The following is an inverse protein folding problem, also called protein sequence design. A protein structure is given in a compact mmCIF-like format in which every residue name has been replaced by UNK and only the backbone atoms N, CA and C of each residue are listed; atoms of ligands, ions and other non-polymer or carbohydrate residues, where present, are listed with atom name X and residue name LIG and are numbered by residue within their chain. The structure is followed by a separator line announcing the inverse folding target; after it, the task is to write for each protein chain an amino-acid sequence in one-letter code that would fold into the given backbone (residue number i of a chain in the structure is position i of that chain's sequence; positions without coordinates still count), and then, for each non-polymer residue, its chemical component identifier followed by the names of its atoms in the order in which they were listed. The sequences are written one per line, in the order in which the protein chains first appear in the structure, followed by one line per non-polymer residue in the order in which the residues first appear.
data_IF_314774156016
#
_entry.id   IF_314774156016
#
_cell.length_a   1.000
_cell.length_b   1.000
_cell.length_c   1.000
_cell.angle_alpha   90.00
_cell.angle_beta   90.00
_cell.angle_gamma   90.00
#
_symmetry.space_group_name_H-M   'P 1'
#
loop_
_entity.id
_entity.type
_entity.pdbx_description
1 polymer ?
#
# COMPACT_ATOMS: atom_id res chain seq x y z
N UNK A 1 34.41 -47.30 -8.82
CA UNK A 1 33.39 -48.75 -9.38
C UNK A 1 31.66 -48.18 -9.64
N UNK A 2 31.38 -48.46 -10.33
CA UNK A 2 29.54 -48.62 -10.60
C UNK A 2 28.76 -47.06 -10.97
N UNK A 3 29.15 -46.84 -11.76
CA UNK A 3 27.88 -45.89 -12.16
C UNK A 3 26.14 -46.19 -12.57
N UNK A 4 25.16 -45.95 -11.95
CA UNK A 4 23.59 -46.21 -12.78
C UNK A 4 22.87 -44.99 -12.17
N UNK A 5 22.57 -43.79 -12.85
CA UNK A 5 21.82 -43.88 -14.20
C UNK A 5 20.53 -44.39 -14.70
N UNK A 6 19.54 -43.74 -14.83
CA UNK A 6 18.01 -44.16 -14.86
C UNK A 6 17.56 -42.65 -14.96
N UNK A 7 16.36 -42.31 -15.79
CA UNK A 7 16.15 -42.38 -17.12
C UNK A 7 14.68 -41.18 -17.01
N UNK A 8 15.03 -40.47 -17.94
CA UNK A 8 13.45 -39.49 -18.35
C UNK A 8 12.34 -40.36 -18.64
N UNK A 9 11.00 -39.64 -18.36
CA UNK A 9 9.90 -40.61 -18.70
C UNK A 9 9.27 -38.98 -18.96
N UNK A 10 8.50 -38.28 -20.40
CA UNK A 10 7.62 -37.97 -20.64
C UNK A 10 6.54 -38.39 -21.08
N UNK A 11 5.64 -37.99 -20.71
CA UNK A 11 3.89 -38.24 -21.04
C UNK A 11 3.45 -36.66 -21.24
N UNK A 12 3.13 -36.34 -22.19
CA UNK A 12 2.31 -35.93 -23.52
C UNK A 12 0.50 -35.90 -23.08
N UNK A 13 -0.23 -34.99 -23.78
CA UNK A 13 -1.56 -34.53 -23.69
C UNK A 13 -2.29 -35.61 -24.27
N UNK A 14 -3.64 -35.15 -23.60
CA UNK A 14 -4.61 -35.72 -24.44
C UNK A 14 -5.84 -34.58 -23.95
N UNK A 15 -6.52 -33.86 -24.89
CA UNK A 15 -7.27 -32.96 -24.99
C UNK A 15 -8.49 -34.41 -25.73
N UNK A 16 -9.55 -34.27 -25.06
CA UNK A 16 -10.86 -34.63 -25.47
C UNK A 16 -11.99 -34.18 -25.54
N UNK A 17 -12.39 -33.31 -26.44
CA UNK A 17 -13.60 -32.31 -26.95
C UNK A 17 -15.09 -33.62 -26.87
N UNK A 18 -16.02 -33.01 -26.72
CA UNK A 18 -17.16 -34.05 -26.61
C UNK A 18 -17.99 -32.86 -27.25
N UNK A 19 -18.87 -33.14 -28.78
CA UNK A 19 -19.72 -32.27 -29.54
C UNK A 19 -20.76 -33.42 -28.93
N UNK A 20 -21.99 -33.15 -28.55
CA UNK A 20 -23.25 -33.59 -28.76
C UNK A 20 -23.94 -32.58 -29.43
N UNK A 21 -24.24 -33.10 -30.74
CA UNK A 21 -25.63 -32.72 -31.47
C UNK A 21 -26.45 -34.04 -31.15
N UNK A 22 -28.25 -33.11 -31.04
CA UNK A 22 -29.22 -33.99 -31.26
C UNK A 22 -30.16 -33.08 -31.57
N UNK A 23 -30.66 -33.40 -32.82
CA UNK A 23 -31.51 -32.91 -34.09
C UNK A 23 -33.09 -33.84 -33.62
N UNK A 24 -34.46 -32.84 -33.73
CA UNK A 24 -35.45 -33.90 -33.73
C UNK A 24 -36.66 -33.28 -33.30
N UNK A 25 -37.55 -32.70 -33.56
CA UNK A 25 -38.02 -32.35 -34.83
C UNK A 25 -39.52 -32.68 -34.40
N UNK A 26 -40.37 -31.96 -34.55
CA UNK A 26 -41.90 -32.08 -34.48
C UNK A 26 -43.08 -30.82 -34.12
N UNK A 27 -43.38 -30.59 -35.26
CA UNK A 27 -44.66 -29.25 -35.49
C UNK A 27 -45.91 -29.32 -34.97
N UNK A 28 -46.28 -28.55 -34.21
CA UNK A 28 -47.60 -28.13 -34.86
C UNK A 28 -48.15 -26.79 -34.33
N UNK A 29 -49.08 -25.29 -34.56
CA UNK A 29 -49.77 -24.28 -35.00
C UNK A 29 -50.36 -24.05 -33.75
N UNK A 30 -50.56 -22.83 -33.27
CA UNK A 30 -51.60 -21.56 -34.00
C UNK A 30 -51.08 -20.83 -32.61
N UNK A 31 -50.95 -19.23 -32.88
CA UNK A 31 -51.45 -18.11 -33.09
C UNK A 31 -51.84 -17.79 -31.40
N UNK A 32 -51.25 -16.69 -30.89
CA UNK A 32 -52.03 -14.98 -30.88
C UNK A 32 -51.18 -14.09 -29.96
N UNK A 33 -51.14 -12.93 -30.74
CA UNK A 33 -50.98 -11.57 -30.17
C UNK A 33 -49.73 -11.13 -28.93
N UNK A 34 -49.04 -10.55 -29.37
CA UNK A 34 -47.81 -9.71 -28.66
C UNK A 34 -49.03 -8.71 -28.18
N UNK A 35 -48.08 -7.78 -27.85
CA UNK A 35 -46.90 -7.01 -27.78
C UNK A 35 -45.87 -6.68 -26.49
N UNK A 36 -44.73 -6.35 -27.57
CA UNK A 36 -43.70 -5.22 -27.00
C UNK A 36 -42.30 -5.07 -25.96
N UNK A 37 -41.56 -5.35 -26.03
CA UNK A 37 -40.41 -4.51 -25.93
C UNK A 37 -39.62 -4.98 -24.53
N UNK A 38 -38.52 -5.90 -24.48
CA UNK A 38 -37.64 -5.74 -23.65
C UNK A 38 -36.42 -6.59 -24.52
N UNK A 39 -35.89 -4.94 -25.26
CA UNK A 39 -34.35 -5.82 -25.86
C UNK A 39 -33.31 -6.53 -24.26
N UNK A 40 -33.31 -7.42 -24.40
CA UNK A 40 -31.91 -7.60 -24.23
C UNK A 40 -30.81 -7.29 -24.60
N UNK A 41 -29.92 -6.35 -23.49
CA UNK A 41 -28.63 -5.90 -24.09
C UNK A 41 -27.57 -6.74 -23.45
N UNK A 42 -26.93 -7.41 -24.09
CA UNK A 42 -25.68 -7.99 -24.25
C UNK A 42 -24.66 -7.13 -23.75
N UNK A 43 -24.99 -6.57 -22.61
CA UNK A 43 -23.48 -6.22 -21.84
C UNK A 43 -21.99 -6.75 -22.54
N UNK A 44 -21.81 -6.00 -23.85
CA UNK A 44 -20.30 -5.40 -24.15
C UNK A 44 -19.66 -5.39 -23.30
N UNK A 45 -18.75 -5.64 -22.72
CA UNK A 45 -17.55 -5.81 -21.83
C UNK A 45 -16.44 -4.51 -23.14
N UNK A 46 -17.22 -3.21 -22.50
CA UNK A 46 -16.53 -2.22 -23.02
C UNK A 46 -15.50 -1.81 -22.00
N UNK A 47 -14.10 -1.97 -22.17
CA UNK A 47 -12.82 -1.70 -21.59
C UNK A 47 -12.99 -0.50 -22.19
N UNK A 48 -13.88 0.50 -21.54
CA UNK A 48 -13.09 2.03 -21.91
C UNK A 48 -12.66 2.40 -20.94
N UNK A 49 -11.66 3.08 -21.26
CA UNK A 49 -10.71 4.38 -20.67
C UNK A 49 -11.84 5.29 -20.18
N UNK A 50 -12.49 5.13 -19.25
CA UNK A 50 -13.32 5.92 -18.76
C UNK A 50 -12.35 7.01 -18.15
N UNK A 51 -12.68 8.51 -18.79
CA UNK A 51 -11.95 9.98 -17.67
C UNK A 51 -12.53 9.63 -16.66
N UNK A 52 -11.30 9.70 -15.93
CA UNK A 52 -11.47 9.81 -14.26
C UNK A 52 -12.17 11.58 -14.13
N UNK A 53 -13.12 10.89 -13.55
CA UNK A 53 -14.61 12.27 -12.88
C UNK A 53 -13.72 12.69 -11.57
N UNK A 54 -13.51 11.79 -10.84
CA UNK A 54 -13.50 11.96 -9.36
C UNK A 54 -12.49 11.70 -8.56
N UNK A 55 -11.62 12.75 -8.49
CA UNK A 55 -10.21 13.10 -7.81
C UNK A 55 -10.70 12.78 -6.09
N UNK A 56 -11.43 13.29 -5.84
CA UNK A 56 -11.99 13.06 -4.14
C UNK A 56 -12.67 12.02 -3.60
N UNK A 57 -11.94 11.51 -3.46
CA UNK A 57 -11.98 9.93 -2.42
C UNK A 57 -12.84 9.89 -0.93
N UNK A 58 -13.71 9.27 -0.63
CA UNK A 58 -14.37 9.09 0.35
C UNK A 58 -13.82 7.53 0.56
N UNK A 59 -13.38 7.22 2.11
CA UNK A 59 -12.98 5.92 2.28
C UNK A 59 -14.12 5.75 3.63
N UNK A 60 -14.06 4.03 4.00
CA UNK A 60 -15.01 4.00 5.58
C UNK A 60 -13.84 3.08 5.77
N UNK A 61 -13.29 3.03 7.28
CA UNK A 61 -12.56 2.73 7.87
C UNK A 61 -12.98 2.21 9.50
N UNK A 62 -12.71 0.76 9.81
CA UNK A 62 -13.20 0.06 11.18
C UNK A 62 -12.74 0.90 12.31
N UNK A 63 -11.63 1.36 12.10
CA UNK A 63 -10.62 1.45 13.32
C UNK A 63 -10.53 2.98 12.64
N UNK A 64 -10.13 3.81 13.90
CA UNK A 64 -9.29 5.26 13.70
C UNK A 64 -7.81 5.32 13.54
N UNK A 65 -6.59 5.66 13.51
CA UNK A 65 -5.29 5.90 13.32
C UNK A 65 -4.81 5.91 15.34
N UNK A 66 -3.96 5.60 15.35
CA UNK A 66 -3.42 6.23 16.60
C UNK A 66 -2.57 6.93 16.84
N UNK A 67 -1.76 7.18 15.96
CA UNK A 67 -0.64 8.45 16.39
C UNK A 67 -0.21 8.61 14.48
N UNK A 68 -0.27 9.83 13.63
CA UNK A 68 0.84 9.96 12.85
C UNK A 68 2.07 10.06 12.72
N UNK A 69 3.28 9.81 13.91
CA UNK A 69 4.10 9.39 14.20
C UNK A 69 4.49 7.55 14.03
N UNK A 70 5.25 7.57 12.71
CA UNK A 70 5.79 6.35 12.66
C UNK A 70 6.52 5.01 13.42
N UNK A 71 6.92 5.95 14.31
CA UNK A 71 7.54 5.42 15.30
C UNK A 71 7.27 4.59 16.45
N UNK A 72 5.83 5.52 16.48
CA UNK A 72 4.48 5.16 17.78
C UNK A 72 3.26 4.00 17.63
N UNK A 73 3.84 3.24 16.26
CA UNK A 73 2.65 2.82 15.79
C UNK A 73 3.22 1.12 15.13
N UNK A 74 1.85 0.43 15.53
CA UNK A 74 2.41 -0.97 14.67
C UNK A 74 1.15 -1.86 14.38
N UNK A 75 -0.02 -0.80 13.92
CA UNK A 75 -1.61 -1.93 14.24
C UNK A 75 -1.47 -1.08 12.22
N UNK A 76 -2.46 -1.80 11.63
CA UNK A 76 -2.82 -1.52 10.55
C UNK A 76 -3.30 -0.60 9.69
N UNK A 77 -4.46 0.07 10.79
CA UNK A 77 -5.08 0.99 10.23
C UNK A 77 -3.87 2.43 10.42
N UNK A 78 -3.24 2.82 10.99
CA UNK A 78 -1.98 3.71 11.09
C UNK A 78 -1.02 3.12 10.17
N UNK A 79 -0.47 2.42 9.95
CA UNK A 79 0.63 1.87 9.16
C UNK A 79 0.06 2.01 7.62
N UNK A 80 -1.41 2.21 7.56
CA UNK A 80 -2.18 2.27 5.93
C UNK A 80 -1.89 3.90 5.88
N UNK A 81 -2.52 4.79 6.82
CA UNK A 81 -1.80 6.28 6.62
C UNK A 81 -0.11 6.80 6.10
N UNK A 82 0.45 5.73 7.36
CA UNK A 82 1.58 6.62 7.34
C UNK A 82 2.24 5.96 6.04
N UNK A 83 1.86 4.89 5.55
CA UNK A 83 2.63 4.56 3.80
C UNK A 83 2.12 5.48 2.83
N UNK A 84 1.16 6.33 2.76
CA UNK A 84 0.80 7.55 1.95
C UNK A 84 1.24 8.41 2.68
N UNK A 85 1.85 9.01 3.73
CA UNK A 85 2.02 10.47 3.80
C UNK A 85 3.75 10.42 3.80
N UNK A 86 4.36 8.99 4.41
CA UNK A 86 5.78 8.63 4.55
C UNK A 86 6.09 8.23 3.08
N UNK A 87 7.66 8.22 3.00
CA UNK A 87 8.31 6.96 2.31
C UNK A 87 9.06 6.16 3.48
N UNK A 88 9.46 4.97 2.83
CA UNK A 88 10.62 4.35 3.10
C UNK A 88 11.87 3.99 2.87
N UNK A 89 12.56 3.19 3.08
CA UNK A 89 14.11 3.24 2.34
C UNK A 89 13.79 2.59 1.39
N UNK A 90 13.12 1.44 1.32
CA UNK A 90 12.89 0.63 -0.12
C UNK A 90 11.07 0.05 0.37
N UNK A 91 10.69 -0.43 -0.84
CA UNK A 91 9.33 -0.99 -0.82
C UNK A 91 9.14 -2.36 -1.20
N UNK A 92 7.88 -3.10 -1.47
CA UNK A 92 7.56 -4.40 -1.91
C UNK A 92 6.48 -4.07 -2.85
N UNK A 93 7.07 -4.90 -3.91
CA UNK A 93 5.95 -4.84 -4.91
C UNK A 93 4.40 -6.00 -4.48
N UNK A 94 3.14 -6.13 -5.52
CA UNK A 94 2.83 -7.00 -5.55
C UNK A 94 3.20 -8.50 -5.79
N UNK A 95 4.14 -8.81 -6.22
CA UNK A 95 4.69 -9.77 -6.33
C UNK A 95 5.77 -10.32 -4.76
N UNK A 96 5.71 -9.25 -4.27
CA UNK A 96 6.59 -9.72 -3.15
C UNK A 96 8.47 -9.30 -2.90
N UNK A 97 8.65 -8.68 -4.22
CA UNK A 97 9.61 -8.43 -4.78
C UNK A 97 10.13 -6.71 -3.74
N UNK A 98 11.55 -6.47 -3.25
CA UNK A 98 12.30 -5.23 -2.94
C UNK A 98 12.08 -4.51 -4.02
N UNK A 99 11.43 -3.19 -3.83
CA UNK A 99 11.78 -2.61 -5.01
C UNK A 99 12.26 -1.34 -4.58
N UNK A 100 12.45 0.08 -5.46
CA UNK A 100 13.31 1.13 -4.84
C UNK A 100 11.98 2.12 -4.38
N UNK A 101 12.42 2.91 -3.45
CA UNK A 101 11.41 3.70 -2.93
C UNK A 101 12.43 5.52 -2.71
N UNK A 102 12.64 5.34 -1.45
CA UNK A 102 13.68 6.67 -1.50
C UNK A 102 15.18 6.72 -1.60
N UNK A 103 15.51 5.01 -1.28
CA UNK A 103 16.45 4.45 -1.85
C UNK A 103 16.37 3.54 -3.54
N UNK A 104 17.13 4.12 -4.77
CA UNK A 104 17.17 3.87 -5.92
C UNK A 104 18.04 2.55 -5.74
N UNK A 105 19.11 2.26 -5.22
CA UNK A 105 19.43 0.95 -5.20
C UNK A 105 19.94 0.54 -3.87
N UNK A 106 20.85 -0.79 -3.42
CA UNK A 106 21.76 -0.82 -2.47
C UNK A 106 22.66 -1.69 -3.11
N UNK A 107 23.51 -2.05 -2.24
CA UNK A 107 24.97 -3.08 -2.52
C UNK A 107 24.70 -3.69 -0.91
N UNK A 108 24.77 -5.14 -1.14
CA UNK A 108 25.37 -6.15 -0.03
C UNK A 108 26.98 -6.21 -0.15
N UNK A 109 27.45 -5.13 1.00
CA UNK A 109 28.88 -5.39 0.63
C UNK A 109 29.66 -6.58 1.60
N UNK A 110 28.89 -7.27 2.35
CA UNK A 110 28.99 -8.27 3.31
C UNK A 110 27.52 -8.96 3.70
N UNK A 111 27.56 -10.35 4.29
CA UNK A 111 26.06 -10.33 5.15
C UNK A 111 25.48 -9.68 6.42
N UNK A 112 26.44 -8.37 6.83
CA UNK A 112 26.19 -7.96 7.67
C UNK A 112 26.76 -6.11 7.13
N UNK A 113 26.23 -6.20 5.83
CA UNK A 113 26.44 -4.53 5.59
C UNK A 113 26.03 -4.47 4.40
N UNK A 114 25.05 -3.38 4.07
CA UNK A 114 24.64 -3.08 3.42
C UNK A 114 24.22 -1.39 2.97
N UNK A 115 24.95 -1.07 1.72
CA UNK A 115 25.14 0.37 1.48
C UNK A 115 23.87 0.46 0.43
N UNK A 116 23.02 2.10 0.89
CA UNK A 116 21.65 2.27 -0.07
C UNK A 116 22.51 3.50 -0.74
N UNK A 117 21.71 3.74 -2.13
CA UNK A 117 22.25 4.80 -2.56
C UNK A 117 20.34 5.79 -2.66
N UNK A 118 20.30 7.11 -1.85
CA UNK A 118 19.36 7.38 -1.71
C UNK A 118 19.30 8.14 -3.45
N UNK A 119 17.93 8.65 -3.83
CA UNK A 119 17.45 9.62 -4.54
C UNK A 119 17.83 11.15 -4.19
N UNK A 120 18.85 11.47 -5.38
CA UNK A 120 18.48 13.33 -5.37
C UNK A 120 17.54 13.78 -5.21
N UNK A 121 16.32 13.52 -6.14
CA UNK A 121 15.18 13.95 -6.27
C UNK A 121 13.84 14.09 -5.61
N UNK A 122 13.79 13.02 -4.01
CA UNK A 122 13.43 12.98 -3.06
C UNK A 122 13.37 14.13 -2.25
N UNK A 123 12.13 14.80 -1.77
CA UNK A 123 12.01 16.02 -0.45
C UNK A 123 11.11 15.80 0.21
N UNK A 124 11.05 16.58 1.57
CA UNK A 124 10.04 16.55 2.47
C UNK A 124 8.83 17.20 1.55
N UNK A 125 7.43 17.11 2.18
CA UNK A 125 6.46 17.96 1.52
C UNK A 125 6.32 19.57 1.74
N UNK A 126 7.26 19.87 2.58
CA UNK A 126 8.10 21.41 2.54
C UNK A 126 8.99 21.86 1.27
N UNK A 127 9.50 20.67 0.37
CA UNK A 127 10.19 21.27 -0.39
C UNK A 127 11.87 20.80 -0.15
N UNK A 128 12.12 20.40 1.47
CA UNK A 128 13.38 20.22 1.87
C UNK A 128 13.87 19.01 1.50
N UNK A 129 15.06 18.74 1.15
CA UNK A 129 15.52 17.44 0.85
C UNK A 129 15.56 16.57 2.07
N UNK A 130 15.64 14.74 0.93
CA UNK A 130 15.83 14.10 1.99
C UNK A 130 16.84 13.35 1.81
N UNK A 131 17.78 13.22 3.26
CA UNK A 131 18.70 12.66 2.97
C UNK A 131 19.41 11.86 3.70
N UNK A 132 20.70 11.01 4.09
CA UNK A 132 21.50 10.13 4.38
C UNK A 132 20.89 10.34 6.53
N UNK A 133 21.16 11.63 6.68
CA UNK A 133 21.04 11.90 7.77
C UNK A 133 20.01 11.74 8.64
N UNK A 134 18.96 12.14 7.69
CA UNK A 134 17.34 11.52 8.19
C UNK A 134 17.23 10.34 8.05
N UNK A 135 17.62 9.20 7.13
CA UNK A 135 17.56 8.04 7.46
C UNK A 135 18.35 7.82 9.07
N UNK A 136 19.47 8.17 8.88
CA UNK A 136 20.03 7.83 10.39
C UNK A 136 19.63 8.24 11.71
N UNK A 137 19.04 9.08 11.66
CA UNK A 137 18.18 9.80 12.70
C UNK A 137 16.75 8.76 13.11
N UNK A 138 16.06 8.81 11.76
CA UNK A 138 15.05 7.82 11.97
C UNK A 138 15.68 5.84 12.64
N UNK A 139 16.75 5.49 12.04
CA UNK A 139 16.94 4.74 12.61
C UNK A 139 17.17 4.52 13.76
N UNK A 140 18.09 5.59 14.16
CA UNK A 140 18.52 5.70 15.52
C UNK A 140 17.57 5.93 16.49
N UNK A 141 16.60 6.91 16.11
CA UNK A 141 15.18 7.07 17.23
C UNK A 141 14.80 5.91 17.31
N UNK A 142 14.32 5.24 16.46
CA UNK A 142 13.48 3.55 16.35
C UNK A 142 14.05 2.85 17.34
N UNK A 143 15.64 2.70 17.73
CA UNK A 143 15.91 1.91 18.47
C UNK A 143 15.90 2.45 20.07
N UNK A 144 15.20 3.31 19.87
CA UNK A 144 14.19 3.82 21.74
C UNK A 144 13.43 3.49 21.83
N UNK A 145 12.19 3.74 20.54
CA UNK A 145 11.10 4.10 20.54
C UNK A 145 10.61 1.91 21.12
N UNK A 146 9.41 2.00 21.77
CA UNK A 146 9.23 0.96 22.24
C UNK A 146 8.73 0.17 21.12
N UNK A 147 8.12 0.54 19.96
CA UNK A 147 7.24 0.14 19.24
C UNK A 147 8.26 -0.72 18.20
N UNK A 148 9.37 -0.03 17.64
CA UNK A 148 9.96 -0.50 16.84
C UNK A 148 11.69 -0.35 17.38
N UNK A 149 11.84 -1.11 18.44
CA UNK A 149 13.13 -1.22 18.73
C UNK A 149 13.47 -2.65 18.92
N UNK A 150 12.42 -4.17 18.49
CA UNK A 150 12.48 -5.55 18.15
C UNK A 150 12.95 -4.76 16.76
N UNK A 151 12.07 -4.15 16.21
CA UNK A 151 12.51 -4.33 14.17
C UNK A 151 14.39 -3.91 14.27
N UNK A 152 14.94 -2.73 14.42
CA UNK A 152 16.16 -2.19 14.92
C UNK A 152 16.96 -2.95 15.64
N UNK A 153 16.69 -4.07 16.11
CA UNK A 153 17.13 -4.65 17.02
C UNK A 153 18.72 -5.54 16.65
N UNK A 154 18.81 -5.86 15.71
CA UNK A 154 19.99 -6.66 14.67
C UNK A 154 20.64 -5.50 14.12
N UNK A 155 20.32 -3.74 14.22
CA UNK A 155 21.23 -2.86 13.70
C UNK A 155 21.82 -2.94 14.43
N UNK A 156 23.49 -2.62 14.26
CA UNK A 156 24.64 -2.38 14.97
C UNK A 156 24.54 -1.15 14.93
N UNK A 157 24.92 -0.48 13.59
CA UNK A 157 24.83 1.15 13.19
C UNK A 157 24.93 1.36 12.00
N UNK A 158 24.22 2.97 11.74
CA UNK A 158 23.81 3.68 10.76
C UNK A 158 24.87 4.61 10.23
N UNK A 159 24.95 4.69 8.91
CA UNK A 159 26.12 5.62 9.35
C UNK A 159 25.53 6.57 7.28
N UNK A 160 25.83 7.49 7.96
CA UNK A 160 25.18 8.70 6.71
C UNK A 160 26.91 8.97 6.21
N UNK A 161 27.28 8.35 4.72
CA UNK A 161 28.43 8.18 4.41
C UNK A 161 28.71 10.01 3.58
N UNK A 162 27.70 10.59 3.47
CA UNK A 162 27.39 11.49 2.41
C UNK A 162 25.72 11.52 2.65
N UNK A 163 25.61 12.74 1.83
CA UNK A 163 24.03 13.29 1.91
C UNK A 163 22.94 12.37 1.10
N UNK A 164 23.56 11.08 0.03
CA UNK A 164 22.67 10.42 -0.71
C UNK A 164 23.30 9.12 -0.22
N UNK A 165 24.04 8.55 0.39
CA UNK A 165 24.99 7.28 0.56
C UNK A 165 24.73 7.04 2.46
N UNK A 166 23.95 6.06 2.60
CA UNK A 166 23.85 5.37 4.00
C UNK A 166 24.29 4.12 3.92
N UNK A 167 25.10 3.75 4.79
CA UNK A 167 25.25 2.43 5.55
C UNK A 167 24.98 1.83 6.53
N UNK A 168 24.26 0.69 6.49
CA UNK A 168 23.92 -0.44 7.54
C UNK A 168 24.42 -1.18 7.89
N UNK A 169 25.18 -1.27 9.18
CA UNK A 169 26.07 -2.62 9.59
C UNK A 169 24.66 -3.39 10.93
N UNK A 170 25.17 -4.43 10.25
CA UNK A 170 24.21 -5.54 11.20
C UNK A 170 25.02 -6.16 12.42
N UNK A 171 24.82 -6.22 13.68
CA UNK A 171 25.04 -7.69 14.80
C UNK A 171 25.71 -8.54 14.54
N UNK A 172 24.45 -9.12 13.38
CA UNK A 172 24.81 -10.71 12.87
C UNK A 172 24.44 -11.03 11.27
N UNK A 173 24.50 -11.86 10.38
CA UNK A 173 23.76 -11.46 9.50
C UNK A 173 22.34 -12.22 9.96
N UNK A 174 21.59 -11.25 8.72
CA UNK A 174 19.94 -11.35 9.20
C UNK A 174 19.16 -10.83 7.54
N UNK A 175 18.69 -12.23 7.47
CA UNK A 175 17.73 -12.00 5.91
C UNK A 175 17.11 -11.31 5.81
N UNK A 176 15.79 -11.60 7.14
CA UNK A 176 15.11 -10.47 7.25
C UNK A 176 15.12 -8.72 7.02
N UNK A 177 16.36 -8.45 7.07
CA UNK A 177 16.87 -7.17 7.03
C UNK A 177 16.42 -6.37 5.80
N UNK A 178 16.44 -7.08 4.62
CA UNK A 178 15.42 -6.17 3.66
C UNK A 178 14.04 -5.90 3.92
N UNK A 179 13.07 -6.83 4.67
CA UNK A 179 12.25 -6.51 4.81
C UNK A 179 11.72 -5.79 5.84
N UNK A 180 12.77 -5.63 6.88
CA UNK A 180 12.79 -4.33 7.83
C UNK A 180 12.88 -3.09 6.86
N UNK A 181 13.74 -2.73 5.84
CA UNK A 181 13.97 -1.24 5.31
C UNK A 181 12.82 -0.86 4.90
N UNK A 182 11.86 -1.87 4.36
CA UNK A 182 10.34 -2.01 3.56
C UNK A 182 9.23 -1.51 4.84
N UNK A 183 9.24 -1.29 6.19
CA UNK A 183 8.29 -1.38 7.33
C UNK A 183 7.68 -0.05 7.36
N UNK A 184 6.52 0.03 7.79
CA UNK A 184 6.31 1.43 7.67
C UNK A 184 6.04 1.89 8.97
N UNK A 185 6.32 1.82 9.86
CA UNK A 185 6.43 2.20 11.19
C UNK A 185 8.16 2.40 11.57
N UNK A 186 8.80 2.37 10.15
CA UNK A 186 10.69 2.94 10.38
C UNK A 186 10.47 3.65 9.06
N UNK A 187 9.45 4.56 8.57
CA UNK A 187 8.88 5.21 7.13
C UNK A 187 10.34 6.34 8.00
N UNK A 188 11.16 7.26 6.65
CA UNK A 188 11.81 8.13 7.12
C UNK A 188 11.10 9.32 7.74
N UNK A 189 11.76 9.96 8.64
CA UNK A 189 11.11 11.20 9.10
C UNK A 189 12.11 12.66 8.79
N UNK A 190 12.08 13.83 9.05
CA UNK A 190 12.69 14.54 9.11
C UNK A 190 13.40 14.92 10.69
N UNK A 191 14.99 15.08 10.55
CA UNK A 191 15.35 15.37 11.97
C UNK A 191 15.13 16.65 12.70
N UNK A 192 14.87 17.32 11.29
CA UNK A 192 14.68 19.45 11.89
C UNK A 192 13.44 18.81 12.62
N UNK A 193 12.31 18.26 12.19
CA UNK A 193 11.03 18.36 12.09
C UNK A 193 10.70 17.75 13.80
N UNK A 194 11.38 16.36 13.64
CA UNK A 194 11.06 15.80 14.77
C UNK A 194 11.58 16.84 16.13
N UNK A 195 12.65 17.18 15.77
CA UNK A 195 13.57 17.68 17.02
C UNK A 195 12.94 19.28 17.38
N UNK A 196 12.37 19.99 15.90
CA UNK A 196 11.51 21.20 16.76
C UNK A 196 9.91 20.69 17.39
N UNK A 197 9.74 19.54 16.75
CA UNK A 197 8.32 19.35 17.55
C UNK A 197 8.39 18.92 19.03
N UNK A 198 9.17 18.13 19.32
CA UNK A 198 9.74 17.14 20.46
C UNK A 198 8.63 16.10 20.66
N UNK A 199 7.74 16.45 21.88
CA UNK A 199 6.80 15.62 21.86
C UNK A 199 5.55 15.67 21.64
N UNK A 200 5.58 16.82 20.90
CA UNK A 200 3.79 16.94 19.69
C UNK A 200 4.77 16.59 18.40
N UNK A 201 5.39 16.15 17.99
CA UNK A 201 5.80 15.51 16.76
C UNK A 201 4.64 14.14 16.31
N UNK A 202 3.32 14.12 15.96
CA UNK A 202 2.57 13.58 15.24
C UNK A 202 1.58 13.90 15.38
N UNK A 203 1.31 15.32 15.96
CA UNK A 203 0.23 15.93 15.87
C UNK A 203 0.47 16.69 14.28
N UNK A 204 -0.95 16.51 13.48
CA UNK A 204 -1.15 17.16 12.08
C UNK A 204 0.17 18.23 12.00
N UNK A 205 -0.21 19.35 12.60
CA UNK A 205 0.52 20.57 11.98
C UNK A 205 1.92 20.28 12.32
N UNK A 206 2.72 19.39 13.08
CA UNK A 206 4.60 18.59 12.83
C UNK A 206 4.54 17.48 12.12
N UNK A 207 3.73 17.20 11.57
CA UNK A 207 3.80 16.04 10.68
C UNK A 207 4.46 16.62 9.41
N UNK A 208 5.46 15.76 8.80
CA UNK A 208 6.08 16.56 7.38
C UNK A 208 6.71 14.50 6.84
N UNK A 209 5.86 14.81 6.25
CA UNK A 209 6.69 13.26 5.30
C UNK A 209 7.07 13.37 3.82
N UNK A 210 7.65 12.38 3.02
CA UNK A 210 7.86 12.69 1.63
C UNK A 210 6.98 12.21 0.76
N UNK A 211 6.19 11.30 1.38
CA UNK A 211 5.15 10.40 0.44
C UNK A 211 4.33 11.49 -0.67
N UNK A 212 3.14 10.36 -1.07
CA UNK A 212 2.00 11.20 -1.86
C UNK A 212 1.42 11.89 -1.70
N UNK A 213 1.08 11.87 0.05
CA UNK A 213 -0.29 12.54 0.35
C UNK A 213 0.25 13.48 1.52
N UNK A 214 -0.12 14.48 1.97
CA UNK A 214 0.19 15.43 3.41
C UNK A 214 -1.30 15.08 4.57
N UNK A 215 -1.47 14.94 5.34
CA UNK A 215 -2.25 14.66 6.04
C UNK A 215 -2.49 16.61 6.35
N UNK A 216 -3.72 17.23 6.05
CA UNK A 216 -4.59 18.46 6.48
C UNK A 216 -5.38 18.38 7.68
N UNK A 217 -6.23 17.04 8.22
CA UNK A 217 -7.03 17.73 9.11
C UNK A 217 -7.31 15.94 10.12
N UNK A 218 -7.17 16.05 10.51
CA UNK A 218 -7.58 14.33 11.89
C UNK A 218 -8.37 15.00 13.27
N UNK A 219 -9.38 14.44 12.53
CA UNK A 219 -10.78 14.96 14.01
C UNK A 219 -10.98 13.14 14.65
N UNK A 220 -10.02 12.65 15.86
CA UNK A 220 -10.30 11.55 16.65
C UNK A 220 -11.97 11.25 16.76
N UNK A 221 -11.43 9.50 16.05
CA UNK A 221 -12.84 8.88 15.97
C UNK A 221 -14.17 9.23 15.27
N UNK A 222 -13.69 9.91 14.21
CA UNK A 222 -14.56 10.95 13.25
C UNK A 222 -14.17 10.63 11.71
N UNK A 223 -12.87 11.32 11.59
CA UNK A 223 -12.44 11.03 10.23
C UNK A 223 -10.52 12.06 9.87
N UNK A 224 -10.24 11.97 9.17
CA UNK A 224 -9.11 12.17 8.53
C UNK A 224 -9.11 12.26 7.07
N UNK A 225 -8.32 14.02 6.82
CA UNK A 225 -7.99 13.94 5.55
C UNK A 225 -6.72 14.07 4.96
N UNK A 226 -6.56 13.37 4.24
CA UNK A 226 -5.18 13.47 3.04
C UNK A 226 -5.12 14.12 1.88
N UNK A 227 -4.34 15.41 1.74
CA UNK A 227 -4.46 16.01 0.40
C UNK A 227 -2.93 15.53 -0.25
N UNK A 228 -3.28 15.70 -1.92
CA UNK A 228 -1.76 15.69 -2.49
C UNK A 228 -1.10 16.11 -2.32
N UNK A 229 0.75 15.63 -1.74
CA UNK A 229 1.79 16.28 -2.01
C UNK A 229 1.86 17.18 -3.05
N UNK A 230 1.87 18.28 -3.22
CA UNK A 230 2.37 19.37 -4.55
C UNK A 230 3.83 19.05 -4.68
N UNK A 231 4.88 18.57 -3.87
CA UNK A 231 6.58 18.13 -3.93
C UNK A 231 6.64 17.09 -4.12
N UNK A 232 5.56 15.98 -3.95
CA UNK A 232 5.98 14.61 -4.46
C UNK A 232 6.77 14.01 -5.58
N UNK A 233 8.02 13.60 -5.19
CA UNK A 233 9.18 13.48 -6.24
C UNK A 233 8.78 11.99 -7.22
N UNK A 234 8.02 11.16 -6.51
CA UNK A 234 7.15 9.92 -7.59
C UNK A 234 6.75 9.78 -8.06
N UNK A 235 5.42 9.34 -8.48
CA UNK A 235 4.68 9.30 -10.07
C UNK A 235 3.35 9.79 -9.20
N UNK A 236 2.55 10.75 -9.97
CA UNK A 236 1.41 12.15 -9.16
C UNK A 236 0.51 11.45 -9.41
N UNK A 237 -0.20 10.87 -8.01
CA UNK A 237 -1.33 10.58 -7.63
C UNK A 237 -2.14 10.88 -8.43
N UNK A 238 -3.65 10.59 -8.97
CA UNK A 238 -4.55 10.65 -9.64
C UNK A 238 -5.89 11.59 -8.61
N UNK A 239 -5.62 10.94 -7.54
CA UNK A 239 -6.62 11.47 -6.11
C UNK A 239 -5.99 13.00 -5.51
N UNK A 240 -6.87 13.79 -5.60
CA UNK A 240 -5.91 15.28 -5.33
C UNK A 240 -6.78 15.19 -3.75
N UNK A 241 -7.58 14.32 -2.90
CA UNK A 241 -7.80 14.24 -1.88
C UNK A 241 -8.35 12.69 -1.45
N UNK A 242 -8.33 12.23 0.07
CA UNK A 242 -8.94 10.99 0.44
C UNK A 242 -9.13 11.69 1.71
N UNK A 243 -10.42 11.35 1.82
CA UNK A 243 -11.14 11.58 3.57
C UNK A 243 -11.20 10.09 3.75
N UNK A 244 -10.50 9.66 4.96
CA UNK A 244 -11.06 8.27 5.63
C UNK A 244 -11.73 8.90 7.14
N UNK A 245 -13.39 8.31 6.85
CA UNK A 245 -14.25 8.27 7.80
C UNK A 245 -14.35 6.63 8.86
N UNK A 246 -14.25 7.47 10.09
CA UNK A 246 -13.93 5.95 11.11
C UNK A 246 -15.59 5.40 11.15
N UNK A 247 -15.55 4.89 10.90
CA UNK A 247 -17.50 3.71 10.82
C UNK A 247 -16.93 2.12 11.35
N UNK A 248 -16.98 2.20 12.60
CA UNK A 248 -16.90 1.13 13.25
C UNK A 248 -17.30 -0.56 12.99
N UNK A 249 -18.83 -0.09 12.62
CA UNK A 249 -20.05 -0.85 12.71
C UNK A 249 -19.95 -1.11 11.10
N UNK A 250 -19.81 -2.46 10.99
CA UNK A 250 -19.39 -3.23 9.32
C UNK A 250 -20.51 -3.18 8.40
N UNK A 251 -21.73 -3.52 9.29
CA UNK A 251 -22.85 -3.16 8.41
C UNK A 251 -23.42 -1.31 7.80
N UNK A 252 -22.90 -0.41 8.65
CA UNK A 252 -22.88 0.67 8.33
C UNK A 252 -21.96 0.75 7.52
N UNK A 253 -20.83 0.53 7.38
CA UNK A 253 -19.67 0.97 6.27
C UNK A 253 -20.55 0.29 4.92
N UNK A 254 -21.18 -0.77 4.80
CA UNK A 254 -21.54 -1.14 3.47
C UNK A 254 -22.65 -0.31 3.40
N UNK A 255 -23.81 -0.14 4.16
CA UNK A 255 -24.67 1.21 3.78
C UNK A 255 -24.42 2.08 3.09
N UNK A 256 -23.17 2.52 3.78
CA UNK A 256 -22.80 3.84 3.18
C UNK A 256 -22.53 4.04 1.98
N UNK A 257 -21.71 2.67 1.44
CA UNK A 257 -21.04 2.61 0.22
C UNK A 257 -22.17 2.45 -0.54
N UNK A 258 -23.38 1.76 -0.20
CA UNK A 258 -24.79 1.39 -0.92
C UNK A 258 -25.15 2.77 -1.15
N UNK A 259 -25.30 3.53 -0.12
CA UNK A 259 -26.03 5.14 -0.20
C UNK A 259 -24.85 6.23 -0.99
N UNK A 260 -23.82 5.63 -1.71
CA UNK A 260 -23.18 6.57 -2.14
C UNK A 260 -22.50 7.87 -1.32
N UNK A 261 -22.04 7.18 0.02
CA UNK A 261 -21.75 8.29 1.17
C UNK A 261 -20.26 8.21 1.20
N UNK A 262 -19.54 6.66 0.68
CA UNK A 262 -18.53 6.61 0.97
C UNK A 262 -18.08 5.61 -0.47
N UNK A 263 -17.04 5.73 -0.99
CA UNK A 263 -16.30 4.89 -2.36
C UNK A 263 -15.63 4.07 -2.45
N UNK A 264 -15.00 3.80 -1.41
CA UNK A 264 -14.28 2.65 -0.62
C UNK A 264 -14.85 2.19 0.84
N UNK A 265 -14.97 0.94 1.11
CA UNK A 265 -15.04 0.29 2.39
C UNK A 265 -13.79 -0.37 2.33
N UNK A 266 -12.77 -0.02 3.25
CA UNK A 266 -11.92 -1.29 4.08
C UNK A 266 -12.32 -2.14 5.02
N UNK A 267 -12.21 -3.58 4.64
CA UNK A 267 -12.78 -4.34 5.39
C UNK A 267 -14.35 -4.97 5.44
N UNK A 268 -14.50 -5.39 3.97
CA UNK A 268 -16.03 -5.56 4.40
C UNK A 268 -16.27 -6.67 5.22
N UNK A 269 -17.75 -6.72 5.93
CA UNK A 269 -17.76 -7.69 6.97
C UNK A 269 -18.49 -9.03 5.97
N UNK A 270 -17.53 -9.99 6.54
CA UNK A 270 -17.78 -11.33 5.27
C UNK A 270 -19.25 -11.67 5.99
N UNK A 271 -20.64 -11.19 6.00
CA UNK A 271 -21.59 -11.72 5.78
C UNK A 271 -22.34 -10.89 5.09
N UNK A 272 -21.56 -9.55 4.69
CA UNK A 272 -22.26 -8.59 4.04
C UNK A 272 -21.75 -8.64 2.66
N UNK A 273 -20.39 -9.26 2.06
CA UNK A 273 -20.22 -9.42 0.83
C UNK A 273 -20.73 -9.95 -0.15
N UNK A 274 -21.52 -10.73 0.28
CA UNK A 274 -22.85 -11.03 -1.41
C UNK A 274 -23.65 -9.81 -1.31
N UNK A 275 -24.10 -9.19 -0.40
CA UNK A 275 -25.20 -7.84 -1.02
C UNK A 275 -24.06 -6.84 -1.61
N UNK A 276 -22.63 -7.05 -1.46
CA UNK A 276 -22.26 -5.92 -2.21
C UNK A 276 -21.57 -6.25 -3.86
N UNK A 277 -21.15 -7.63 -3.74
CA UNK A 277 -21.32 -8.70 -5.15
C UNK A 277 -22.71 -8.20 -6.05
N UNK A 278 -23.68 -8.52 -5.46
CA UNK A 278 -24.94 -8.27 -5.67
C UNK A 278 -25.31 -6.95 -6.39
N UNK A 279 -24.49 -5.80 -5.73
CA UNK A 279 -24.94 -4.65 -6.33
C UNK A 279 -23.88 -4.00 -7.36
#
# INVERSE_FOLDING_TARGET
MKRRGIARTTAMAMAAAMILTACGGGNTDQSTNAPAGGSAQTATDNGGSGEITKTDIVVAMGADVVTLDPAGQQDTTSGVLIHHVYSTLMDIDEEGNLVPDLAESYEMKSDTEYTFKLREDACFSDGTPVTAKDVKFTYDRAKDMPKTKSNTSKIAEVIADDDYHVTFKLTQPYAAFKTIVTQTNLSIVSEAAVTAAGDAYGDVENVLGSGEFTVTEWVPNDHYTLTKNEKYWGTEPIATSITVRVIPEGSARTIALEAGEVDLVWNVDPTDCANVEAN
#
